data_IF_912952814658
#
_entry.id   IF_912952814658
#
_cell.length_a   1.000
_cell.length_b   1.000
_cell.length_c   1.000
_cell.angle_alpha   90.00
_cell.angle_beta   90.00
_cell.angle_gamma   90.00
#
_symmetry.space_group_name_H-M   'P 1'
#
loop_
_entity.id
_entity.type
_entity.pdbx_description
1 polymer ?
#
# COMPACT_ATOMS: atom_id res chain seq x y z
N UNK A 1 7.08 14.85 12.48
CA UNK A 1 6.32 15.69 13.40
C UNK A 1 7.24 14.90 15.02
N UNK A 2 6.74 16.26 15.90
CA UNK A 2 7.18 15.66 17.25
C UNK A 2 6.27 15.24 18.37
N UNK A 3 6.68 14.87 19.42
CA UNK A 3 5.22 13.91 19.86
C UNK A 3 5.02 15.80 20.72
N UNK A 4 3.66 15.89 20.98
CA UNK A 4 2.90 16.83 21.41
C UNK A 4 2.71 18.04 20.75
N UNK A 5 3.09 17.84 19.84
CA UNK A 5 2.59 18.97 18.68
C UNK A 5 1.42 18.75 17.95
N UNK A 6 0.78 19.76 17.40
CA UNK A 6 -0.66 18.98 16.40
C UNK A 6 0.02 19.71 14.95
N UNK A 7 -0.57 19.16 13.93
CA UNK A 7 -0.89 19.42 12.79
C UNK A 7 -1.31 20.79 11.99
N UNK A 8 -0.94 21.70 11.47
CA UNK A 8 -1.38 23.13 11.15
C UNK A 8 -2.74 22.37 10.42
N UNK A 9 -2.18 21.48 9.48
CA UNK A 9 -3.34 21.22 8.39
C UNK A 9 -4.51 20.51 8.84
N UNK A 10 -4.25 19.67 9.32
CA UNK A 10 -5.56 18.53 9.84
C UNK A 10 -5.69 18.49 11.58
N UNK A 11 -4.66 19.44 12.55
CA UNK A 11 -5.22 19.22 13.82
C UNK A 11 -4.50 18.00 14.73
N UNK A 12 -5.02 17.22 13.72
CA UNK A 12 -3.93 16.06 14.80
C UNK A 12 -2.71 15.46 14.92
N UNK A 13 -2.64 15.21 16.23
CA UNK A 13 -1.19 14.51 16.47
C UNK A 13 -0.66 13.29 16.33
N UNK A 14 0.81 13.23 16.20
CA UNK A 14 1.59 11.98 16.14
C UNK A 14 0.53 10.56 16.12
N UNK A 15 0.66 10.09 15.08
CA UNK A 15 -0.07 8.50 15.01
C UNK A 15 -1.73 8.91 14.42
N UNK A 16 -1.97 10.65 14.68
CA UNK A 16 -3.38 10.54 13.88
C UNK A 16 -3.19 11.16 12.74
N UNK A 17 -1.91 11.94 12.23
CA UNK A 17 -1.94 12.85 11.30
C UNK A 17 -1.26 11.94 10.36
N UNK A 18 -1.70 11.67 8.82
CA UNK A 18 -1.39 10.71 8.11
C UNK A 18 -0.06 11.16 7.13
N UNK A 19 -0.06 12.34 6.96
CA UNK A 19 0.91 13.63 6.64
C UNK A 19 0.31 13.85 5.39
N UNK A 20 0.88 14.88 4.54
CA UNK A 20 0.40 15.42 3.74
C UNK A 20 1.21 16.08 2.95
N UNK A 21 0.42 15.94 1.05
CA UNK A 21 1.53 15.97 0.11
C UNK A 21 2.14 17.53 -0.43
N UNK A 22 3.30 17.36 -0.36
CA UNK A 22 3.76 18.83 -0.93
C UNK A 22 3.61 18.93 -2.10
N UNK A 23 4.07 20.12 -2.54
CA UNK A 23 4.48 20.30 -4.09
C UNK A 23 5.81 20.38 -5.07
N UNK A 24 6.22 19.84 -5.87
CA UNK A 24 7.46 20.70 -6.63
C UNK A 24 7.34 21.32 -8.30
N UNK A 25 7.24 22.74 -8.62
CA UNK A 25 6.82 23.17 -9.55
C UNK A 25 8.27 22.98 -10.68
N UNK A 26 8.26 22.03 -11.26
CA UNK A 26 9.00 21.80 -12.30
C UNK A 26 9.38 23.31 -13.51
N UNK A 27 10.93 23.33 -13.56
CA UNK A 27 11.34 24.38 -14.24
C UNK A 27 10.48 24.20 -16.03
N UNK A 28 10.70 22.92 -16.32
CA UNK A 28 10.16 23.06 -17.75
C UNK A 28 9.16 21.31 -17.46
N UNK A 29 8.27 21.31 -18.40
CA UNK A 29 7.49 19.73 -18.31
C UNK A 29 8.04 18.57 -18.39
N UNK A 30 7.68 18.09 -18.19
CA UNK A 30 8.14 16.56 -17.83
C UNK A 30 6.75 15.37 -18.51
N UNK A 31 7.21 14.21 -19.24
CA UNK A 31 6.25 13.39 -19.60
C UNK A 31 6.24 12.87 -18.12
N UNK A 32 4.59 12.22 -18.21
CA UNK A 32 4.48 11.35 -17.05
C UNK A 32 4.86 9.98 -17.81
N UNK A 33 6.40 9.09 -17.41
CA UNK A 33 6.60 7.97 -18.02
C UNK A 33 5.98 6.62 -18.27
N UNK A 34 4.24 6.82 -17.97
CA UNK A 34 3.51 5.39 -18.01
C UNK A 34 2.32 6.10 -18.85
N UNK A 35 2.64 7.06 -19.07
CA UNK A 35 1.59 7.33 -20.51
C UNK A 35 2.68 8.10 -21.61
N UNK A 36 3.62 7.49 -21.84
CA UNK A 36 4.20 7.65 -23.19
C UNK A 36 3.47 7.65 -24.32
N UNK A 37 3.34 5.98 -24.04
CA UNK A 37 2.40 5.41 -25.64
C UNK A 37 1.05 6.23 -25.41
N UNK A 38 0.28 6.36 -24.96
CA UNK A 38 -0.89 7.23 -24.95
C UNK A 38 -1.14 9.01 -25.31
N UNK A 39 0.56 9.73 -25.04
CA UNK A 39 0.80 10.96 -25.47
C UNK A 39 0.95 10.46 -26.94
N UNK A 40 1.80 9.48 -27.58
CA UNK A 40 1.95 9.16 -28.83
C UNK A 40 0.79 8.95 -29.66
N UNK A 41 -0.09 8.58 -28.79
CA UNK A 41 -1.39 8.18 -29.72
C UNK A 41 -2.21 9.29 -30.35
N UNK A 42 -2.09 10.71 -28.97
CA UNK A 42 -2.59 11.60 -29.06
C UNK A 42 -2.04 12.61 -30.05
N UNK A 43 -0.60 11.99 -30.23
CA UNK A 43 0.42 13.55 -31.24
C UNK A 43 -0.67 12.86 -32.63
N UNK A 44 -0.66 11.59 -32.60
CA UNK A 44 -0.75 10.93 -34.08
C UNK A 44 -1.96 11.51 -34.74
N UNK A 45 -2.89 11.40 -33.40
CA UNK A 45 -4.14 11.65 -34.00
C UNK A 45 -4.79 12.81 -34.10
N UNK A 46 -3.83 14.10 -33.96
CA UNK A 46 -4.06 15.57 -33.62
C UNK A 46 -3.37 16.61 -34.63
N UNK A 47 -3.94 17.50 -35.38
CA UNK A 47 -3.07 18.61 -36.31
C UNK A 47 -2.12 19.05 -35.32
N UNK A 48 -1.01 18.54 -36.14
CA UNK A 48 0.72 20.21 -35.67
C UNK A 48 0.00 21.00 -35.40
N UNK A 49 -0.63 21.75 -36.22
CA UNK A 49 -1.03 23.43 -35.86
C UNK A 49 -1.82 23.65 -35.31
N UNK A 50 -2.99 22.95 -35.72
CA UNK A 50 -4.41 23.33 -34.79
C UNK A 50 -5.14 22.29 -33.57
N UNK A 51 -4.01 21.47 -33.68
CA UNK A 51 -4.81 20.39 -32.50
C UNK A 51 -6.04 20.01 -32.85
N UNK A 52 -6.69 20.16 -33.95
CA UNK A 52 -8.03 19.12 -33.84
C UNK A 52 -7.79 17.72 -34.15
N UNK A 53 -9.02 16.98 -34.13
CA UNK A 53 -8.80 15.45 -34.56
C UNK A 53 -8.40 15.30 -36.10
N UNK A 54 -7.82 14.40 -36.26
CA UNK A 54 -7.46 14.56 -37.94
C UNK A 54 -7.92 13.78 -38.72
N UNK A 55 -9.93 14.17 -38.49
CA UNK A 55 -10.82 13.15 -39.59
C UNK A 55 -12.02 14.70 -39.68
N UNK A 56 -12.58 14.53 -40.69
CA UNK A 56 -13.42 15.62 -40.60
C UNK A 56 -14.68 15.72 -39.38
N UNK A 57 -15.35 16.35 -39.18
CA UNK A 57 -16.25 16.12 -38.07
C UNK A 57 -17.35 15.30 -38.41
N UNK A 58 -17.76 14.85 -39.73
CA UNK A 58 -18.58 13.90 -39.71
C UNK A 58 -17.99 12.25 -39.59
N UNK A 59 -16.99 12.24 -40.41
CA UNK A 59 -16.10 10.96 -39.44
C UNK A 59 -15.79 10.98 -38.34
N UNK A 60 -16.14 11.93 -37.67
CA UNK A 60 -15.84 11.61 -36.42
C UNK A 60 -16.80 10.90 -35.12
N UNK A 61 -18.14 11.78 -35.75
CA UNK A 61 -19.26 11.19 -35.23
C UNK A 61 -19.29 9.30 -35.53
N UNK A 62 -18.95 9.08 -36.49
CA UNK A 62 -19.23 7.57 -36.78
C UNK A 62 -17.86 6.72 -36.11
N UNK A 63 -17.10 6.97 -35.56
CA UNK A 63 -15.82 6.52 -35.00
C UNK A 63 -16.87 5.21 -33.53
N UNK A 64 -16.17 3.83 -33.30
CA UNK A 64 -16.83 3.32 -32.42
C UNK A 64 -15.90 2.54 -31.63
N UNK A 65 -16.14 2.13 -30.43
CA UNK A 65 -15.17 1.39 -29.77
C UNK A 65 -14.20 2.53 -28.88
N UNK A 66 -12.83 2.16 -29.65
CA UNK A 66 -12.04 3.13 -28.88
C UNK A 66 -12.00 4.15 -29.46
N UNK A 67 -12.16 5.23 -29.71
CA UNK A 67 -11.80 6.27 -30.84
C UNK A 67 -10.57 6.43 -30.85
N UNK A 68 -10.08 6.65 -29.74
CA UNK A 68 -7.83 6.88 -29.93
C UNK A 68 -7.32 5.70 -30.07
N UNK A 69 -8.06 4.58 -30.04
CA UNK A 69 -7.34 3.40 -30.99
C UNK A 69 -7.36 3.58 -32.58
N UNK A 70 -8.36 3.77 -33.02
CA UNK A 70 -8.99 3.49 -34.29
C UNK A 70 -8.06 5.04 -35.15
N UNK A 71 -8.10 6.29 -34.16
CA UNK A 71 -7.87 7.36 -35.13
C UNK A 71 -6.24 6.97 -35.45
N UNK A 72 -5.53 6.78 -34.09
CA UNK A 72 -3.70 6.80 -34.62
C UNK A 72 -3.23 6.08 -35.46
N UNK A 73 -4.01 5.03 -35.78
CA UNK A 73 -3.71 3.98 -36.67
C UNK A 73 -3.82 4.79 -38.42
N UNK A 74 -4.33 5.41 -38.52
CA UNK A 74 -4.78 6.06 -39.29
C UNK A 74 -3.48 6.94 -39.96
N UNK A 75 -3.24 6.82 -40.99
CA UNK A 75 -2.23 7.75 -41.64
C UNK A 75 -2.78 8.94 -43.07
N UNK A 76 -2.61 10.22 -41.97
CA UNK A 76 -3.59 10.96 -42.34
C UNK A 76 -2.09 11.97 -42.85
N UNK A 77 -2.29 12.94 -44.05
CA UNK A 77 -1.27 13.61 -44.81
C UNK A 77 -1.42 15.01 -44.55
N UNK A 78 -3.01 15.78 -44.39
CA UNK A 78 -2.73 17.16 -43.86
C UNK A 78 -3.96 16.97 -43.69
N UNK A 79 -4.51 18.11 -42.72
CA UNK A 79 -5.45 18.13 -42.20
C UNK A 79 -6.70 18.51 -42.28
N UNK A 80 -7.94 18.15 -41.98
CA UNK A 80 -9.56 18.13 -43.11
C UNK A 80 -9.73 19.81 -42.70
N UNK A 81 -9.24 20.26 -41.12
CA UNK A 81 -9.99 21.25 -40.32
C UNK A 81 -9.03 23.10 -41.01
N UNK A 82 -7.37 22.59 -40.80
CA UNK A 82 -6.88 23.68 -41.44
C UNK A 82 -5.61 23.55 -42.76
N UNK A 83 -5.77 22.48 -43.32
CA UNK A 83 -4.96 22.33 -44.49
C UNK A 83 -3.59 22.11 -44.27
N UNK A 84 -2.86 22.07 -43.02
CA UNK A 84 -1.51 21.48 -42.44
C UNK A 84 -1.01 20.36 -43.21
N UNK A 85 -0.08 20.39 -43.54
CA UNK A 85 0.65 19.24 -44.11
C UNK A 85 0.86 18.10 -42.71
N UNK A 86 0.95 17.17 -42.32
CA UNK A 86 1.45 16.32 -41.15
C UNK A 86 2.35 15.45 -41.75
N UNK A 87 3.38 15.64 -40.78
CA UNK A 87 4.63 14.96 -40.54
C UNK A 87 4.48 13.29 -39.62
N UNK A 88 5.35 12.74 -39.95
CA UNK A 88 5.39 11.05 -39.51
C UNK A 88 5.57 11.66 -37.78
N UNK A 89 4.88 10.90 -37.11
CA UNK A 89 5.47 11.22 -35.23
C UNK A 89 6.40 9.68 -34.99
N UNK A 90 7.55 9.90 -34.01
CA UNK A 90 8.13 8.71 -34.29
C UNK A 90 8.26 9.06 -32.60
N UNK A 91 7.80 7.53 -31.82
CA UNK A 91 7.69 7.57 -30.60
C UNK A 91 9.07 6.84 -29.94
N UNK A 92 10.12 7.16 -29.09
CA UNK A 92 11.00 6.90 -28.33
C UNK A 92 10.93 6.46 -26.82
N UNK A 93 10.26 5.65 -26.78
CA UNK A 93 10.33 4.80 -25.94
C UNK A 93 11.18 5.25 -24.32
N UNK A 94 11.15 5.81 -23.10
CA UNK A 94 9.77 6.07 -22.90
C UNK A 94 8.98 7.29 -22.65
N UNK A 95 9.67 8.44 -23.16
CA UNK A 95 9.19 9.75 -23.08
C UNK A 95 9.36 10.87 -24.13
N UNK A 96 10.59 10.18 -25.25
CA UNK A 96 10.72 10.97 -25.88
C UNK A 96 9.82 10.75 -27.78
N UNK A 97 9.53 12.00 -28.48
CA UNK A 97 9.29 12.16 -29.70
C UNK A 97 9.89 12.89 -30.50
N UNK A 98 9.41 12.26 -31.81
CA UNK A 98 10.47 13.08 -33.26
C UNK A 98 9.21 12.92 -33.88
N UNK A 99 9.19 14.48 -34.83
CA UNK A 99 8.09 14.59 -36.19
C UNK A 99 9.10 14.80 -37.37
N UNK A 100 9.28 13.77 -37.96
CA UNK A 100 10.25 13.90 -39.22
C UNK A 100 11.57 13.40 -38.55
N UNK A 101 12.64 14.88 -38.78
CA UNK A 101 13.76 14.88 -38.66
C UNK A 101 14.34 15.33 -37.17
N UNK A 102 12.75 16.01 -36.60
CA UNK A 102 12.81 17.05 -35.70
C UNK A 102 12.41 16.58 -34.60
N UNK A 103 12.83 16.47 -33.06
CA UNK A 103 12.81 16.39 -32.24
C UNK A 103 11.35 17.81 -31.15
N UNK A 104 10.52 16.73 -30.55
CA UNK A 104 9.45 17.80 -29.56
C UNK A 104 9.63 17.52 -28.56
N UNK A 105 10.04 18.82 -27.94
CA UNK A 105 10.12 19.30 -26.92
C UNK A 105 9.17 18.66 -25.85
N UNK A 106 9.19 18.26 -24.68
CA UNK A 106 8.00 18.43 -23.52
C UNK A 106 7.32 19.52 -23.49
N UNK A 107 7.62 21.13 -23.89
CA UNK A 107 7.09 22.18 -23.98
C UNK A 107 5.77 22.21 -25.09
N UNK A 108 6.31 21.92 -26.16
CA UNK A 108 5.81 21.78 -27.63
C UNK A 108 4.59 20.66 -27.42
N UNK A 109 5.01 19.46 -27.02
CA UNK A 109 3.96 18.45 -26.36
C UNK A 109 2.85 18.22 -25.92
N UNK A 110 3.06 19.90 -24.92
CA UNK A 110 2.09 20.14 -23.84
C UNK A 110 1.58 21.04 -24.65
N UNK A 111 2.09 21.94 -25.28
CA UNK A 111 1.06 23.19 -25.87
C UNK A 111 -0.14 22.54 -26.84
N UNK A 112 0.85 21.47 -27.52
CA UNK A 112 0.05 20.92 -28.53
C UNK A 112 -1.37 20.70 -27.91
N UNK A 113 -1.40 19.51 -26.85
CA UNK A 113 -2.22 19.20 -25.69
C UNK A 113 -3.04 19.84 -25.51
N UNK A 114 -3.00 20.99 -24.82
CA UNK A 114 -3.64 22.07 -24.25
C UNK A 114 -4.57 22.89 -25.23
N UNK A 115 -4.08 23.37 -26.66
CA UNK A 115 -4.90 23.55 -27.52
C UNK A 115 -6.26 22.64 -27.73
N UNK A 116 -6.25 21.39 -27.94
CA UNK A 116 -7.25 20.10 -27.94
C UNK A 116 -8.20 20.82 -27.28
N UNK A 117 -9.29 21.21 -28.32
CA UNK A 117 -10.85 21.41 -27.59
C UNK A 117 -11.91 20.01 -27.22
N UNK A 118 -12.77 21.19 -26.15
CA UNK A 118 -12.94 20.28 -25.07
C UNK A 118 -13.81 18.85 -25.72
N UNK A 119 -14.83 19.53 -26.98
CA UNK A 119 -15.71 18.53 -27.95
C UNK A 119 -14.53 17.05 -27.99
N UNK A 120 -13.01 17.74 -28.96
CA UNK A 120 -12.37 16.92 -29.33
C UNK A 120 -11.94 15.74 -28.17
N UNK A 121 -11.85 16.17 -26.71
CA UNK A 121 -11.37 15.29 -25.69
C UNK A 121 -12.39 14.67 -25.63
N UNK A 122 -13.27 15.02 -25.17
CA UNK A 122 -14.55 14.39 -24.99
C UNK A 122 -15.18 12.99 -25.98
N UNK A 123 -14.69 13.25 -27.05
CA UNK A 123 -14.74 12.12 -28.38
C UNK A 123 -13.57 10.84 -28.16
N UNK A 124 -12.69 11.54 -27.68
CA UNK A 124 -11.64 10.08 -27.37
C UNK A 124 -11.64 9.74 -26.23
N UNK A 125 -12.42 10.03 -25.39
CA UNK A 125 -13.00 9.36 -23.77
C UNK A 125 -12.06 9.43 -23.16
N UNK A 126 -11.42 10.60 -23.07
CA UNK A 126 -10.00 10.54 -22.19
C UNK A 126 -10.53 11.42 -20.58
N UNK A 127 -10.69 9.98 -19.74
CA UNK A 127 -11.39 9.74 -18.29
C UNK A 127 -10.30 10.77 -17.50
N UNK A 128 -10.86 11.88 -16.86
CA UNK A 128 -10.09 12.31 -15.51
C UNK A 128 -9.55 13.93 -15.68
N UNK A 129 -10.00 13.97 -17.07
CA UNK A 129 -9.53 15.70 -17.16
C UNK A 129 -8.93 15.91 -18.67
N UNK A 130 -8.46 16.49 -18.82
CA UNK A 130 -7.12 17.15 -19.98
C UNK A 130 -6.15 16.79 -20.42
N UNK A 131 -5.84 16.42 -21.61
CA UNK A 131 -4.72 15.43 -22.28
C UNK A 131 -3.28 16.27 -22.03
N UNK A 132 -3.31 17.60 -21.75
CA UNK A 132 -2.46 17.88 -21.80
C UNK A 132 -1.56 17.90 -19.88
N UNK A 133 -2.60 17.26 -18.99
CA UNK A 133 -1.87 16.56 -17.93
C UNK A 133 -0.99 15.22 -18.02
N UNK A 134 -0.82 15.03 -18.99
CA UNK A 134 0.04 13.75 -19.37
C UNK A 134 1.52 14.29 -18.83
N UNK A 135 1.38 15.69 -18.95
CA UNK A 135 2.88 15.83 -19.22
C UNK A 135 2.82 16.97 -18.05
N UNK A 136 3.78 16.82 -17.06
CA UNK A 136 3.55 17.18 -15.66
C UNK A 136 4.44 18.51 -15.58
N UNK A 137 3.72 19.63 -15.09
CA UNK A 137 4.65 20.84 -14.55
C UNK A 137 4.39 20.87 -13.40
N UNK A 138 4.02 20.17 -12.52
CA UNK A 138 4.24 20.02 -10.74
C UNK A 138 4.08 18.84 -10.65
N UNK A 139 5.64 17.70 -9.44
CA UNK A 139 5.49 16.88 -9.08
C UNK A 139 4.67 16.77 -7.68
N UNK A 140 4.00 15.85 -7.71
CA UNK A 140 3.33 15.38 -6.22
C UNK A 140 4.94 15.42 -5.18
N UNK A 141 4.83 16.21 -3.94
CA UNK A 141 6.01 15.03 -2.85
C UNK A 141 5.26 14.95 -2.05
N UNK A 142 5.55 13.16 -1.52
CA UNK A 142 4.75 12.69 -0.93
C UNK A 142 5.29 12.58 0.72
N UNK A 143 4.55 12.96 1.52
CA UNK A 143 5.11 12.97 2.84
C UNK A 143 5.93 12.25 3.57
N UNK A 144 6.80 12.32 4.60
CA UNK A 144 7.52 11.80 4.94
C UNK A 144 6.94 10.45 5.53
N UNK A 145 5.77 10.32 6.18
CA UNK A 145 5.65 9.19 6.71
C UNK A 145 4.89 8.09 5.41
N UNK A 146 5.26 8.23 4.36
CA UNK A 146 5.65 7.46 2.59
C UNK A 146 7.19 6.96 3.07
N UNK A 147 8.33 8.26 3.75
CA UNK A 147 9.46 7.58 3.10
C UNK A 147 10.43 8.09 4.86
N UNK A 148 9.58 7.30 5.16
CA UNK A 148 10.83 7.70 6.91
C UNK A 148 11.67 7.67 6.60
N UNK A 149 12.75 8.12 7.60
CA UNK A 149 14.13 8.21 8.04
C UNK A 149 14.22 6.81 8.76
N UNK A 150 15.17 6.28 9.06
CA UNK A 150 15.62 5.20 9.83
C UNK A 150 16.57 5.29 10.83
N UNK A 151 16.41 5.31 11.87
CA UNK A 151 17.37 5.47 12.84
C UNK A 151 18.71 3.95 12.75
N UNK A 152 19.76 3.59 12.49
CA UNK A 152 20.81 2.84 12.43
C UNK A 152 20.87 2.52 14.20
N UNK A 153 21.55 1.42 14.39
CA UNK A 153 22.40 1.23 15.69
C UNK A 153 23.33 1.75 16.01
N UNK A 154 23.86 1.92 14.83
CA UNK A 154 25.38 2.93 15.13
C UNK A 154 24.58 4.69 15.25
N UNK A 155 23.70 4.75 14.96
CA UNK A 155 23.27 6.44 15.34
C UNK A 155 22.68 7.21 14.02
N UNK A 156 23.67 6.09 12.86
CA UNK A 156 23.59 7.08 11.47
C UNK A 156 22.10 7.14 10.91
N UNK A 157 21.58 8.33 9.85
CA UNK A 157 20.43 7.94 9.75
C UNK A 157 20.07 7.40 8.01
N UNK A 158 19.36 6.31 8.28
CA UNK A 158 18.94 5.65 6.59
C UNK A 158 17.85 6.62 5.88
N UNK A 159 18.15 7.34 4.96
CA UNK A 159 17.01 7.76 4.18
C UNK A 159 16.59 6.76 3.18
N UNK A 160 14.64 7.13 3.31
CA UNK A 160 14.18 5.84 2.03
C UNK A 160 15.06 6.60 0.48
N UNK A 161 14.69 5.48 -0.05
CA UNK A 161 14.58 5.36 -1.75
C UNK A 161 14.14 6.77 -2.28
N UNK A 162 12.76 7.00 -1.88
CA UNK A 162 12.05 7.77 -2.45
C UNK A 162 12.57 9.55 -2.28
N UNK A 163 13.28 9.25 -0.57
CA UNK A 163 13.72 10.98 -0.91
C UNK A 163 15.52 10.49 -1.50
N UNK A 164 16.04 9.67 -1.80
CA UNK A 164 17.23 9.89 -2.76
C UNK A 164 16.63 10.74 -3.96
N UNK A 165 15.71 9.47 -4.55
CA UNK A 165 14.71 10.22 -5.65
C UNK A 165 14.41 11.41 -5.80
N UNK A 166 13.83 11.96 -5.46
CA UNK A 166 13.08 13.07 -4.87
C UNK A 166 14.42 14.36 -4.40
N UNK A 167 15.60 14.17 -3.92
CA UNK A 167 16.74 15.18 -3.44
C UNK A 167 17.37 14.98 -5.33
N UNK A 168 17.10 13.79 -5.59
CA UNK A 168 17.84 13.79 -7.29
C UNK A 168 16.89 14.80 -8.69
N UNK A 169 15.90 15.10 -8.25
CA UNK A 169 15.14 15.88 -8.63
C UNK A 169 14.94 17.14 -8.48
N UNK A 170 15.35 17.19 -6.79
CA UNK A 170 15.38 18.61 -6.70
C UNK A 170 16.44 19.45 -7.44
N UNK A 171 17.39 18.72 -7.12
CA UNK A 171 19.05 19.53 -7.76
C UNK A 171 19.09 19.76 -9.29
N UNK A 172 18.33 18.89 -9.64
CA UNK A 172 18.39 18.98 -11.57
C UNK A 172 17.38 20.24 -11.75
N UNK A 173 16.18 20.14 -11.16
CA UNK A 173 15.75 21.23 -11.33
C UNK A 173 16.16 22.64 -10.78
N UNK A 174 16.75 22.53 -9.90
CA UNK A 174 17.53 23.94 -9.44
C UNK A 174 18.35 24.65 -11.01
N UNK A 175 19.05 23.60 -11.01
CA UNK A 175 20.15 23.64 -11.90
C UNK A 175 19.82 24.13 -13.63
N UNK A 176 18.40 23.28 -13.71
CA UNK A 176 17.46 23.69 -14.51
C UNK A 176 17.16 25.15 -14.56
N UNK A 177 16.84 25.40 -13.41
CA UNK A 177 16.28 27.15 -13.35
C UNK A 177 17.27 28.11 -13.40
N UNK A 178 18.67 27.83 -13.01
CA UNK A 178 20.00 28.07 -13.54
C UNK A 178 20.56 27.91 -14.62
N UNK A 179 19.85 27.77 -15.83
CA UNK A 179 20.32 27.48 -16.94
C UNK A 179 21.20 26.62 -17.20
N UNK A 180 21.83 25.86 -16.12
CA UNK A 180 22.77 24.59 -16.94
C UNK A 180 22.06 23.23 -17.31
N UNK A 181 22.38 22.81 -17.68
CA UNK A 181 22.74 21.20 -18.71
C UNK A 181 21.56 20.70 -18.39
N UNK A 182 20.36 20.65 -19.23
CA UNK A 182 19.11 19.87 -18.80
C UNK A 182 18.84 18.25 -18.99
N UNK A 183 18.91 17.90 -19.03
CA UNK A 183 18.62 16.62 -19.78
C UNK A 183 18.49 15.40 -18.52
N UNK A 184 18.72 15.67 -17.59
CA UNK A 184 18.71 14.70 -16.61
C UNK A 184 17.22 14.98 -15.46
N UNK A 185 15.90 15.88 -16.24
CA UNK A 185 14.87 15.97 -15.20
C UNK A 185 14.13 15.05 -15.98
N UNK A 186 13.98 15.03 -16.98
CA UNK A 186 13.02 13.63 -17.24
C UNK A 186 13.50 12.12 -16.97
N UNK A 187 14.61 12.02 -17.05
CA UNK A 187 15.15 10.95 -16.04
C UNK A 187 15.02 10.48 -14.88
N UNK A 188 15.47 11.76 -14.02
CA UNK A 188 14.99 11.34 -12.49
C UNK A 188 13.50 11.33 -12.45
N UNK A 189 12.83 12.02 -12.97
CA UNK A 189 11.00 11.81 -12.31
C UNK A 189 10.70 10.40 -13.26
N UNK A 190 11.31 9.94 -14.09
CA UNK A 190 10.57 8.78 -14.69
C UNK A 190 11.46 8.08 -13.80
N UNK A 191 12.16 7.66 -13.29
CA UNK A 191 12.97 6.16 -12.22
C UNK A 191 12.10 6.76 -11.43
N UNK A 192 11.95 7.99 -10.66
CA UNK A 192 11.04 8.09 -9.61
C UNK A 192 9.86 7.13 -9.44
N UNK A 193 9.58 7.74 -10.69
CA UNK A 193 8.16 6.69 -11.07
C UNK A 193 8.08 4.86 -10.96
N UNK A 194 9.20 5.08 -11.81
CA UNK A 194 9.14 3.53 -12.14
C UNK A 194 10.83 3.85 -12.30
N UNK A 195 11.77 2.48 -11.71
CA UNK A 195 12.82 2.52 -11.46
C UNK A 195 13.06 0.81 -12.17
N UNK A 196 11.76 0.66 -13.15
CA UNK A 196 12.38 -0.79 -14.19
C UNK A 196 11.85 -0.48 -15.22
N UNK A 197 11.78 0.51 -15.75
CA UNK A 197 11.74 1.26 -17.38
C UNK A 197 12.75 0.25 -18.33
N UNK A 198 12.63 -0.46 -19.34
CA UNK A 198 13.35 -1.32 -19.47
C UNK A 198 14.59 -0.60 -20.97
N UNK A 199 13.81 0.55 -21.09
CA UNK A 199 15.08 1.23 -21.89
C UNK A 199 15.71 2.56 -21.32
N UNK A 200 15.59 2.61 -19.80
CA UNK A 200 16.59 3.33 -19.45
C UNK A 200 17.39 2.73 -18.20
N UNK A 201 18.41 2.94 -18.43
CA UNK A 201 19.34 2.22 -17.15
C UNK A 201 18.94 2.85 -15.73
N UNK A 202 18.65 1.98 -15.36
CA UNK A 202 17.94 1.88 -13.58
C UNK A 202 18.94 3.19 -12.52
N UNK A 203 18.00 3.60 -11.74
CA UNK A 203 18.69 4.31 -11.07
C UNK A 203 19.64 3.77 -9.91
N UNK A 204 20.47 4.27 -9.14
CA UNK A 204 21.35 3.35 -8.41
C UNK A 204 21.59 3.88 -6.94
N UNK A 205 21.05 3.32 -5.68
CA UNK A 205 22.14 3.47 -4.37
C UNK A 205 23.80 3.63 -4.97
N UNK A 206 24.49 4.56 -3.91
CA UNK A 206 25.61 4.31 -3.79
C UNK A 206 26.66 3.17 -3.90
N UNK A 207 25.64 1.85 -2.98
CA UNK A 207 26.17 1.02 -3.16
C UNK A 207 25.93 -0.29 -4.10
N UNK A 208 25.09 0.36 -5.23
CA UNK A 208 25.15 -0.11 -6.50
C UNK A 208 23.61 -0.88 -6.31
N UNK A 209 23.27 -0.86 -5.43
CA UNK A 209 21.58 -1.45 -5.31
C UNK A 209 20.48 -0.74 -6.40
N UNK A 210 20.06 -1.35 -6.71
CA UNK A 210 18.67 -0.49 -7.79
C UNK A 210 17.77 -0.18 -6.53
N UNK A 211 17.26 1.36 -7.08
CA UNK A 211 16.41 1.86 -5.91
C UNK A 211 15.00 1.47 -6.30
N UNK A 212 14.20 1.38 -4.84
CA UNK A 212 12.77 0.73 -5.36
C UNK A 212 12.02 2.28 -5.19
N UNK A 213 11.72 2.31 -6.16
CA UNK A 213 10.55 3.84 -6.20
C UNK A 213 9.00 3.48 -6.36
N UNK A 214 8.17 4.32 -6.79
CA UNK A 214 6.88 4.30 -6.83
C UNK A 214 6.16 3.39 -7.17
N UNK A 215 6.52 2.76 -8.55
CA UNK A 215 6.12 1.75 -9.01
C UNK A 215 6.28 0.13 -8.67
N UNK A 216 7.90 0.53 -7.96
CA UNK A 216 7.87 -0.84 -6.84
C UNK A 216 7.12 -1.19 -5.99
N UNK A 217 7.13 -0.43 -5.63
CA UNK A 217 6.02 0.03 -4.25
C UNK A 217 4.69 -1.03 -4.37
N UNK A 218 4.39 -0.23 -5.37
CA UNK A 218 3.07 -0.99 -5.46
C UNK A 218 2.75 -2.31 -5.95
N UNK A 219 3.54 -2.30 -7.20
CA UNK A 219 3.49 -3.69 -7.47
C UNK A 219 4.27 -5.38 -7.75
N UNK A 220 3.70 -6.41 -7.94
CA UNK A 220 4.34 -7.42 -7.77
C UNK A 220 4.14 -8.20 -6.13
N UNK A 221 4.83 -8.86 -6.34
CA UNK A 221 4.22 -9.80 -4.29
C UNK A 221 4.74 -9.06 -3.76
N UNK A 222 5.54 -8.61 -3.61
CA UNK A 222 6.12 -7.74 -2.54
C UNK A 222 5.20 -6.04 -2.52
N UNK A 223 5.01 -5.80 -3.18
CA UNK A 223 4.02 -4.27 -3.32
C UNK A 223 3.09 -4.44 -2.28
N UNK A 224 2.42 -3.08 -2.83
CA UNK A 224 1.47 -2.64 -1.86
C UNK A 224 0.25 -3.59 -1.79
N UNK A 225 -0.21 -3.97 -2.96
CA UNK A 225 -1.66 -4.57 -3.17
C UNK A 225 -1.34 -6.03 -3.17
N UNK A 226 -0.19 -6.76 -3.06
CA UNK A 226 -0.40 -8.11 -3.04
C UNK A 226 0.54 -8.35 -1.39
N UNK A 227 1.55 -7.63 -1.38
CA UNK A 227 1.88 -7.81 0.21
C UNK A 227 1.50 -7.31 0.84
N UNK A 228 0.23 -6.64 1.09
CA UNK A 228 0.13 -5.51 2.21
C UNK A 228 -1.61 -5.81 2.26
N UNK A 229 -2.10 -5.67 1.37
CA UNK A 229 -3.80 -5.43 1.05
C UNK A 229 -4.67 -6.80 0.71
N UNK A 230 -4.02 -7.60 -0.40
CA UNK A 230 -4.81 -8.51 -0.57
C UNK A 230 -4.59 -9.79 -0.06
N UNK A 231 -3.00 -10.21 0.67
CA UNK A 231 -2.85 -10.80 2.10
C UNK A 231 -1.54 -9.44 3.10
N UNK A 232 -2.04 -10.09 4.07
CA UNK A 232 -0.94 -8.89 5.19
C UNK A 232 -1.03 -10.23 6.55
N UNK A 233 0.23 -9.75 7.39
CA UNK A 233 0.50 -10.27 8.30
C UNK A 233 -0.70 -9.95 9.46
N UNK A 234 -0.60 -10.82 10.94
CA UNK A 234 -2.21 -10.40 11.33
C UNK A 234 -1.64 -10.47 12.87
N UNK A 235 -1.97 -9.97 13.53
CA UNK A 235 -1.81 -9.84 15.32
C UNK A 235 -2.49 -10.89 15.42
N UNK A 236 -2.26 -11.43 16.97
CA UNK A 236 -3.29 -12.19 18.06
C UNK A 236 -3.35 -13.56 16.88
N UNK A 237 -2.04 -13.93 16.61
CA UNK A 237 -1.73 -15.27 16.20
C UNK A 237 -0.65 -15.77 16.80
N UNK A 238 -0.36 -17.34 16.77
CA UNK A 238 0.68 -17.94 16.94
C UNK A 238 1.24 -18.65 16.11
N UNK A 239 2.28 -19.27 15.96
CA UNK A 239 2.76 -20.57 15.34
C UNK A 239 3.77 -21.37 16.52
N UNK A 240 3.45 -23.17 16.28
CA UNK A 240 4.40 -24.19 16.95
C UNK A 240 3.94 -25.19 16.35
N UNK A 241 4.91 -26.47 16.61
CA UNK A 241 4.93 -27.50 16.27
C UNK A 241 3.46 -28.07 16.91
N UNK A 242 2.80 -29.02 16.26
CA UNK A 242 1.56 -29.77 16.18
C UNK A 242 2.13 -31.08 17.06
N UNK A 243 0.87 -31.68 17.77
CA UNK A 243 1.55 -32.64 18.31
C UNK A 243 -0.16 -33.87 18.68
N UNK A 244 -0.33 -34.93 18.65
CA UNK A 244 -1.15 -35.64 18.75
C UNK A 244 -1.80 -35.58 19.90
N UNK A 245 -3.18 -35.61 19.91
CA UNK A 245 -3.67 -35.60 21.39
C UNK A 245 -5.38 -36.24 21.37
N UNK A 246 -5.62 -37.74 21.48
CA UNK A 246 -6.64 -38.17 21.65
C UNK A 246 -7.33 -38.11 22.65
N UNK A 247 -7.23 -37.57 23.69
CA UNK A 247 -8.04 -37.05 24.27
C UNK A 247 -8.86 -36.16 24.42
N UNK A 248 -8.56 -35.18 23.45
CA UNK A 248 -9.68 -33.82 23.30
C UNK A 248 -10.21 -34.19 22.02
N UNK A 249 -11.77 -33.54 22.02
CA UNK A 249 -12.42 -33.74 20.87
C UNK A 249 -12.19 -32.90 19.40
N UNK A 250 -12.76 -33.68 18.48
CA UNK A 250 -12.28 -33.27 17.00
C UNK A 250 -12.67 -31.55 17.27
N UNK A 251 -13.06 -31.80 17.93
CA UNK A 251 -14.00 -29.89 18.06
C UNK A 251 -12.65 -28.64 19.09
N UNK A 252 -11.74 -29.30 19.21
CA UNK A 252 -10.54 -28.55 20.44
C UNK A 252 -9.50 -28.48 19.92
N UNK A 253 -8.15 -27.44 20.26
CA UNK A 253 -7.09 -28.02 20.05
C UNK A 253 -6.66 -27.42 21.61
N UNK A 254 -5.51 -28.53 22.10
CA UNK A 254 -4.44 -28.06 22.93
C UNK A 254 -3.82 -26.82 22.60
N UNK A 255 -3.88 -25.47 23.18
CA UNK A 255 -3.51 -24.36 23.57
C UNK A 255 -2.25 -24.52 24.30
N UNK A 256 -0.95 -24.45 24.30
CA UNK A 256 -0.05 -24.18 25.42
C UNK A 256 -0.10 -22.73 26.20
N UNK A 257 -0.01 -23.00 27.46
CA UNK A 257 0.15 -22.40 28.33
C UNK A 257 0.37 -20.67 28.29
N UNK A 258 1.60 -20.85 27.57
CA UNK A 258 2.74 -19.81 26.96
C UNK A 258 1.68 -18.96 26.18
N UNK A 259 0.94 -19.55 25.59
CA UNK A 259 0.61 -19.08 23.99
C UNK A 259 -0.82 -18.41 25.02
N UNK A 260 -1.41 -18.87 25.32
CA UNK A 260 -2.88 -18.31 26.38
C UNK A 260 -2.28 -17.21 26.95
N UNK A 261 -1.43 -17.07 27.80
CA UNK A 261 -1.06 -15.70 28.51
C UNK A 261 -0.56 -14.63 27.52
N UNK A 262 0.17 -15.07 26.63
CA UNK A 262 0.32 -13.60 25.41
C UNK A 262 -0.57 -13.61 24.29
N UNK A 263 -1.26 -14.13 24.15
CA UNK A 263 -2.30 -13.93 23.13
C UNK A 263 -4.25 -13.59 23.95
N UNK A 264 -4.41 -12.47 23.43
CA UNK A 264 -5.89 -11.86 24.60
C UNK A 264 -7.09 -12.55 23.72
N UNK A 265 -8.11 -11.95 24.59
CA UNK A 265 -9.23 -11.81 23.87
C UNK A 265 -10.22 -10.84 24.89
N UNK A 266 -10.61 -9.76 23.82
CA UNK A 266 -11.15 -8.14 24.43
C UNK A 266 -12.35 -9.10 24.79
N UNK A 267 -12.79 -8.53 26.26
CA UNK A 267 -14.09 -8.82 26.53
C UNK A 267 -15.07 -7.72 27.16
N UNK A 268 -16.10 -6.90 27.14
CA UNK A 268 -16.56 -6.17 27.29
C UNK A 268 -17.12 -6.16 28.76
N UNK A 269 -16.79 -5.61 30.16
CA UNK A 269 -17.03 -5.76 31.04
C UNK A 269 -18.46 -5.26 30.94
N UNK A 270 -19.96 -5.85 31.88
CA UNK A 270 -21.04 -5.80 31.66
C UNK A 270 -21.49 -6.25 33.60
N UNK A 271 -22.30 -5.81 33.56
CA UNK A 271 -22.54 -6.20 35.16
C UNK A 271 -22.66 -7.60 35.53
N UNK A 272 -23.27 -9.08 34.24
CA UNK A 272 -22.61 -9.94 34.72
C UNK A 272 -21.44 -10.67 35.26
N UNK A 273 -20.47 -9.80 34.60
CA UNK A 273 -19.43 -10.86 34.54
C UNK A 273 -17.90 -9.72 34.90
N UNK A 274 -18.76 -8.24 35.73
CA UNK A 274 -17.76 -7.80 35.99
C UNK A 274 -16.83 -8.22 37.36
N UNK A 275 -17.49 -9.31 38.09
CA UNK A 275 -16.75 -9.70 39.34
C UNK A 275 -15.90 -10.90 38.55
N UNK A 276 -15.82 -11.24 37.77
CA UNK A 276 -15.24 -12.45 36.88
C UNK A 276 -14.03 -11.62 36.41
N UNK A 277 -13.92 -10.45 35.56
CA UNK A 277 -13.07 -9.89 34.75
C UNK A 277 -12.21 -8.98 36.34
N UNK A 278 -12.81 -8.45 37.18
CA UNK A 278 -12.36 -7.95 38.16
C UNK A 278 -11.20 -9.53 38.86
N UNK A 279 -11.36 -10.23 39.21
CA UNK A 279 -10.56 -11.43 39.81
C UNK A 279 -10.12 -11.42 38.47
N UNK A 280 -9.44 -11.70 36.98
CA UNK A 280 -8.95 -11.77 36.18
C UNK A 280 -7.89 -10.62 36.23
N UNK A 281 -8.15 -9.51 36.60
CA UNK A 281 -7.61 -8.28 36.91
C UNK A 281 -6.59 -8.61 37.65
N UNK A 282 -6.70 -9.01 38.40
CA UNK A 282 -6.38 -9.34 40.06
C UNK A 282 -4.74 -10.35 39.86
N UNK A 283 -5.57 -11.48 38.95
CA UNK A 283 -4.28 -12.55 38.71
C UNK A 283 -3.35 -11.68 38.03
N UNK A 284 -3.35 -10.88 37.18
CA UNK A 284 -2.69 -10.23 36.35
C UNK A 284 -2.02 -10.87 35.08
N UNK A 285 -1.20 -10.53 34.60
CA UNK A 285 -0.57 -11.39 33.28
C UNK A 285 -0.24 -12.56 33.28
N UNK A 286 0.72 -12.99 34.81
CA UNK A 286 1.71 -13.89 34.78
C UNK A 286 0.59 -15.15 35.32
N UNK A 287 -0.41 -14.90 36.06
CA UNK A 287 -0.95 -15.73 36.34
C UNK A 287 -2.32 -16.25 35.56
N UNK A 288 -2.45 -17.41 35.19
CA UNK A 288 -3.43 -18.26 33.82
C UNK A 288 -4.80 -18.45 35.48
N UNK A 289 -5.82 -18.11 34.94
CA UNK A 289 -6.28 -17.35 33.78
C UNK A 289 -5.97 -15.77 34.51
N UNK A 290 -5.82 -15.06 33.55
CA UNK A 290 -5.05 -13.39 33.85
C UNK A 290 -5.90 -12.70 32.91
N UNK A 291 -5.26 -11.22 32.69
CA UNK A 291 -5.47 -10.23 31.90
C UNK A 291 -4.36 -9.59 31.58
N UNK A 292 -4.00 -8.93 30.57
CA UNK A 292 -2.77 -8.29 30.29
C UNK A 292 -3.00 -6.78 30.25
N UNK A 293 -4.37 -6.10 29.87
CA UNK A 293 -4.62 -4.95 29.73
C UNK A 293 -5.91 -4.54 30.26
N UNK A 294 -6.31 -3.35 30.46
CA UNK A 294 -7.62 -2.65 30.03
C UNK A 294 -7.78 -1.48 29.43
N UNK A 295 -8.79 -1.26 28.60
CA UNK A 295 -8.88 -0.23 28.27
C UNK A 295 -10.53 0.31 28.93
N UNK A 296 -10.21 1.88 29.18
CA UNK A 296 -11.13 2.51 30.03
C UNK A 296 -12.29 2.76 28.68
N UNK A 297 -13.61 3.60 29.53
CA UNK A 297 -14.35 3.64 28.66
C UNK A 297 -13.84 4.98 27.56
N UNK A 298 -12.69 5.95 28.49
CA UNK A 298 -12.28 7.21 27.52
C UNK A 298 -11.59 6.72 26.36
N UNK A 299 -10.97 5.24 26.25
CA UNK A 299 -10.60 4.76 24.97
C UNK A 299 -8.91 4.30 25.40
N UNK A 300 -8.61 4.83 26.63
CA UNK A 300 -7.00 4.81 26.89
C UNK A 300 -6.77 3.52 27.41
N UNK A 301 -5.72 2.84 27.25
CA UNK A 301 -5.19 1.45 27.11
C UNK A 301 -4.11 1.05 28.38
N UNK A 302 -4.37 0.80 29.06
CA UNK A 302 -3.45 0.42 30.42
C UNK A 302 -2.79 -1.08 30.69
N UNK A 303 -1.60 -0.94 30.78
CA UNK A 303 -1.17 -2.35 30.95
C UNK A 303 -1.25 -2.78 32.56
N UNK A 304 -1.60 -4.11 33.08
CA UNK A 304 -1.59 -4.97 33.86
C UNK A 304 -0.08 -5.24 34.59
N UNK A 305 0.26 -4.68 35.20
CA UNK A 305 1.16 -4.92 36.56
C UNK A 305 0.97 -5.28 37.62
N UNK A 306 1.90 -5.72 38.09
CA UNK A 306 2.03 -6.37 39.44
C UNK A 306 1.61 -5.25 40.44
N UNK A 307 2.09 -3.57 40.22
CA UNK A 307 2.02 -2.70 41.32
C UNK A 307 0.82 -2.18 41.39
N UNK A 308 -0.20 -2.47 39.80
CA UNK A 308 -1.30 -1.67 39.59
C UNK A 308 -2.14 -2.71 39.39
N UNK A 309 -2.31 -3.90 39.75
CA UNK A 309 -3.21 -4.60 39.39
C UNK A 309 -4.96 -4.74 40.59
N UNK A 310 -4.14 -4.18 41.75
CA UNK A 310 -5.29 -3.93 42.81
C UNK A 310 -6.13 -3.12 42.36
N UNK A 311 -5.24 -1.63 41.73
CA UNK A 311 -5.99 -0.49 41.38
C UNK A 311 -6.68 -0.03 40.41
N UNK A 312 -6.59 -1.15 39.92
CA UNK A 312 -7.35 -1.37 37.81
C UNK A 312 -8.34 -2.16 38.25
N UNK A 313 -8.13 -3.13 39.19
CA UNK A 313 -9.51 -4.19 39.40
C UNK A 313 -10.63 -3.18 40.14
N UNK A 314 -10.04 -1.87 41.45
CA UNK A 314 -10.87 -1.41 41.94
C UNK A 314 -11.73 -0.46 40.97
N UNK A 315 -11.16 -0.29 39.86
CA UNK A 315 -11.50 1.55 39.12
C UNK A 315 -12.53 0.32 37.85
N UNK A 316 -12.26 -0.83 37.79
CA UNK A 316 -13.08 -1.12 36.74
C UNK A 316 -14.43 -1.14 36.65
N UNK A 317 -14.89 -0.80 35.76
CA UNK A 317 -16.75 -0.36 35.90
C UNK A 317 -17.14 -1.12 34.59
N UNK A 318 -18.23 -1.10 34.43
CA UNK A 318 -19.41 -1.12 33.05
C UNK A 318 -18.77 -0.51 32.01
N UNK A 319 -18.64 -1.24 30.69
CA UNK A 319 -17.98 0.04 29.59
C UNK A 319 -16.84 -0.45 29.52
N UNK A 320 -15.54 -1.20 30.33
CA UNK A 320 -14.46 -1.23 30.33
C UNK A 320 -14.62 -2.66 29.49
N UNK A 321 -13.17 -2.53 28.71
CA UNK A 321 -12.81 -4.15 28.34
C UNK A 321 -11.50 -4.43 28.69
N UNK A 322 -11.64 -5.54 28.81
CA UNK A 322 -10.36 -6.40 29.86
C UNK A 322 -9.76 -7.45 28.49
N UNK A 323 -8.55 -7.58 28.00
CA UNK A 323 -8.00 -8.00 27.40
C UNK A 323 -7.19 -9.43 28.15
N UNK A 324 -8.20 -10.24 28.42
CA UNK A 324 -7.80 -11.60 29.34
C UNK A 324 -7.33 -12.54 28.40
N UNK A 325 -6.52 -13.80 29.53
CA UNK A 325 -6.00 -14.50 28.64
C UNK A 325 -6.89 -15.25 27.99
N UNK A 326 -6.30 -16.71 26.89
CA UNK A 326 -7.48 -17.24 26.63
C UNK A 326 -7.39 -18.01 27.57
N UNK A 327 -9.11 -18.26 27.55
CA UNK A 327 -9.41 -19.52 28.60
C UNK A 327 -9.81 -20.81 27.67
N UNK A 328 -10.21 -22.20 28.93
CA UNK A 328 -10.64 -23.42 28.01
C UNK A 328 -12.27 -22.72 27.68
N UNK A 329 -12.56 -23.05 26.11
CA UNK A 329 -13.76 -23.25 26.08
C UNK A 329 -14.11 -21.44 24.81
N UNK A 330 -12.64 -21.23 24.80
CA UNK A 330 -12.82 -19.66 23.56
C UNK A 330 -12.35 -20.15 22.50
N UNK A 331 -12.98 -19.54 21.79
CA UNK A 331 -13.11 -19.95 20.13
C UNK A 331 -11.23 -19.90 19.13
N UNK A 332 -11.02 -20.36 18.55
CA UNK A 332 -9.57 -20.32 17.91
C UNK A 332 -9.59 -20.71 16.49
N UNK A 333 -9.46 -19.99 15.79
CA UNK A 333 -9.05 -20.45 14.28
C UNK A 333 -7.72 -21.50 14.35
N UNK A 334 -7.30 -22.38 13.53
CA UNK A 334 -6.32 -22.71 13.13
C UNK A 334 -5.98 -23.40 11.71
N UNK A 335 -4.93 -23.13 11.41
CA UNK A 335 -4.42 -23.03 9.76
C UNK A 335 -3.39 -23.74 9.47
N UNK A 336 -2.97 -24.46 8.59
CA UNK A 336 -1.84 -25.01 8.34
C UNK A 336 -2.14 -24.65 6.87
N UNK A 337 -0.38 -24.15 6.78
CA UNK A 337 -0.12 -23.75 5.09
C UNK A 337 0.41 -24.95 4.43
N UNK A 338 0.16 -25.13 3.29
CA UNK A 338 -0.36 -24.29 2.33
C UNK A 338 -1.91 -24.65 2.01
N UNK A 339 -2.71 -23.39 2.32
CA UNK A 339 -4.08 -23.28 2.10
C UNK A 339 -4.81 -23.44 1.04
N UNK A 340 -4.74 -25.06 0.71
CA UNK A 340 -5.26 -25.40 -0.46
C UNK A 340 -6.99 -25.42 -0.96
N UNK A 341 -7.71 -25.62 0.34
CA UNK A 341 -9.01 -25.96 0.53
C UNK A 341 -9.55 -25.04 1.93
N UNK A 342 -10.87 -24.90 1.68
CA UNK A 342 -11.10 -24.34 2.79
C UNK A 342 -11.34 -24.49 4.22
N UNK A 343 -11.09 -26.55 3.93
CA UNK A 343 -10.93 -26.96 5.15
C UNK A 343 -9.24 -27.06 6.03
N UNK A 344 -8.80 -26.39 5.39
CA UNK A 344 -7.14 -26.05 6.03
C UNK A 344 -7.18 -24.52 6.55
N UNK A 345 -8.20 -24.36 6.90
CA UNK A 345 -8.92 -23.07 8.40
C UNK A 345 -9.80 -23.68 8.95
N UNK A 346 -9.55 -23.86 10.33
CA UNK A 346 -10.95 -23.99 10.92
C UNK A 346 -11.19 -23.93 12.35
N UNK A 347 -12.70 -23.59 12.74
CA UNK A 347 -12.66 -22.96 14.53
C UNK A 347 -12.66 -24.31 15.23
N UNK A 348 -11.79 -24.30 16.20
CA UNK A 348 -11.82 -24.92 17.34
C UNK A 348 -12.09 -24.53 18.56
N UNK A 349 -12.47 -24.87 19.68
CA UNK A 349 -12.65 -24.86 21.27
C UNK A 349 -11.06 -24.81 22.08
N UNK A 350 -10.54 -24.04 22.77
CA UNK A 350 -9.02 -23.94 23.24
C UNK A 350 -9.66 -24.75 24.68
N UNK A 351 -8.61 -25.59 24.49
CA UNK A 351 -7.94 -26.25 25.77
C UNK A 351 -6.85 -26.13 26.40
N UNK A 352 -6.90 -25.50 27.64
CA UNK A 352 -5.16 -24.66 27.70
C UNK A 352 -4.37 -26.21 28.72
N UNK A 353 -3.11 -26.51 28.41
CA UNK A 353 -2.47 -27.28 28.32
C UNK A 353 -1.14 -26.35 28.82
N UNK A 354 -0.03 -27.54 29.80
CA UNK A 354 1.25 -27.17 30.10
C UNK A 354 2.12 -27.30 29.22
N UNK A 355 1.98 -27.70 28.17
CA UNK A 355 2.81 -28.33 26.42
C UNK A 355 3.09 -27.20 26.09
N UNK A 356 4.20 -27.43 25.14
CA UNK A 356 4.69 -26.52 24.52
C UNK A 356 4.20 -26.19 22.73
N UNK A 357 3.72 -27.81 22.62
CA UNK A 357 3.40 -27.87 21.23
C UNK A 357 1.24 -27.66 21.07
N UNK A 358 1.10 -27.65 20.21
CA UNK A 358 -0.80 -27.38 19.36
C UNK A 358 -0.91 -28.85 19.42
N UNK A 359 -1.90 -29.02 20.72
CA UNK A 359 -2.51 -30.58 20.22
C UNK A 359 -3.73 -30.97 19.39
N UNK A 360 -3.48 -31.47 18.69
CA UNK A 360 -4.97 -32.11 17.89
C UNK A 360 -5.17 -33.15 18.09
N UNK A 361 -6.70 -34.04 17.85
CA UNK A 361 -7.08 -34.72 17.65
C UNK A 361 -6.77 -35.43 16.13
N UNK A 362 -6.66 -36.65 16.19
CA UNK A 362 -5.56 -37.57 14.98
C UNK A 362 -6.88 -37.14 13.63
N UNK A 363 -8.04 -37.22 14.33
CA UNK A 363 -9.03 -37.41 13.25
C UNK A 363 -8.95 -35.68 12.00
N UNK A 364 -8.53 -35.08 12.94
CA UNK A 364 -8.40 -33.56 11.79
C UNK A 364 -7.14 -33.18 11.09
N UNK A 365 -6.73 -34.57 11.63
CA UNK A 365 -4.86 -34.37 10.47
C UNK A 365 -5.46 -34.39 9.03
N UNK A 366 -6.49 -34.91 8.47
CA UNK A 366 -6.77 -35.60 7.00
C UNK A 366 -6.96 -33.83 6.07
N UNK A 367 -8.25 -33.02 6.59
CA UNK A 367 -8.57 -31.95 6.03
C UNK A 367 -6.93 -30.98 6.35
N UNK A 368 -6.53 -31.29 7.44
CA UNK A 368 -5.38 -30.29 7.46
C UNK A 368 -3.86 -30.47 6.49
N UNK A 369 -4.11 -31.96 5.96
CA UNK A 369 -3.23 -32.17 5.80
C UNK A 369 -1.80 -32.56 6.26
N UNK A 370 -1.71 -32.48 7.95
CA UNK A 370 -0.59 -32.56 8.70
C UNK A 370 -0.71 -33.92 9.12
N UNK A 371 0.38 -34.17 9.68
CA UNK A 371 1.58 -35.43 10.35
C UNK A 371 2.09 -34.39 11.73
N UNK A 372 2.66 -35.27 12.33
CA UNK A 372 3.21 -35.47 13.30
C UNK A 372 5.04 -35.35 13.67
N UNK A 373 5.42 -35.23 12.23
CA UNK A 373 7.10 -35.17 12.07
C UNK A 373 8.01 -33.92 12.18
N UNK A 374 7.22 -32.99 13.21
CA UNK A 374 7.83 -31.64 12.93
C UNK A 374 7.03 -30.66 12.17
N UNK A 375 5.55 -30.69 11.48
CA UNK A 375 4.57 -29.74 10.97
C UNK A 375 4.30 -28.60 12.54
N UNK A 376 4.25 -27.61 11.52
CA UNK A 376 3.70 -26.43 11.84
C UNK A 376 2.15 -25.60 11.66
N UNK A 377 1.72 -25.19 13.18
CA UNK A 377 0.00 -24.79 12.83
C UNK A 377 0.14 -23.09 13.09
N UNK A 378 -0.65 -22.68 12.62
CA UNK A 378 -1.01 -21.14 12.85
C UNK A 378 -2.37 -21.26 13.64
N UNK A 379 -2.24 -20.73 15.01
CA UNK A 379 -3.65 -20.78 15.42
C UNK A 379 -3.72 -18.66 15.25
N UNK A 380 -4.95 -18.46 15.37
CA UNK A 380 -5.59 -17.38 15.26
C UNK A 380 -6.81 -17.09 16.05
N UNK A 381 -7.10 -15.71 16.88
CA UNK A 381 -7.69 -15.87 17.94
C UNK A 381 -8.27 -14.69 17.68
N UNK A 382 -10.15 -14.89 17.17
CA UNK A 382 -10.64 -13.43 16.92
C UNK A 382 -10.73 -12.31 18.08
N UNK A 383 -10.85 -11.57 17.46
CA UNK A 383 -11.07 -10.55 18.59
C UNK A 383 -12.97 -9.71 17.83
N UNK A 384 -13.64 -9.84 17.45
CA UNK A 384 -14.76 -9.23 17.98
C UNK A 384 -15.76 -10.48 18.12
N UNK A 385 -17.10 -9.84 18.44
CA UNK A 385 -18.06 -10.98 18.49
C UNK A 385 -18.95 -11.45 17.46
N UNK A 386 -18.68 -10.44 15.90
CA UNK A 386 -18.82 -11.17 14.77
C UNK A 386 -18.27 -12.13 14.28
#
# INVERSE_FOLDING_TARGET
>A
VDPGLRCRTCGGTIGQCLGHFGYLELTKPVVHPLYGKKIYMLLRSICKKCSRLLLADAELKELKGNPLVELYKKKIHSCPHCGEKQKDTVYQKPTSYREGKDELTSEEVRQRLEKMSEEDVSLLKIRGGRPEWFVLTILPVPPVTVRPSITLETGERSEDDLTHKLVDVVRINERLRKNLEXXXXQYHVSTLMSNEISTLPPARHRSGRALKTLIQRLSKKEGRFRGNLSGKRVNFSARTVISPDPSISIGEVGVPLEIAKELTVPVKVNKNNIAYMKKLVLNGAIIHPGANYIVRSDGIRKKITDENKKDISEELDVGYVVEKHIEDGDITIMNRQPSLHRMSMMAHRARIMPYRTLRLNLAVTIPYNADFDGDEMNIHIPQTEE
#
